data_IF_367723548671
#
_entry.id   IF_367723548671
#
_cell.length_a   1.000
_cell.length_b   1.000
_cell.length_c   1.000
_cell.angle_alpha   90.00
_cell.angle_beta   90.00
_cell.angle_gamma   90.00
#
_symmetry.space_group_name_H-M   'P 1'
#
loop_
_entity.id
_entity.type
_entity.pdbx_description
1 polymer ?
#
# COMPACT_ATOMS: atom_id res chain seq x y z
N UNK A 1 -4.42 12.22 -46.69
CA UNK A 1 -3.55 12.10 -45.88
C UNK A 1 -3.83 10.81 -45.30
N UNK A 2 -2.56 9.96 -44.70
CA UNK A 2 -2.70 9.01 -44.10
C UNK A 2 -1.90 9.09 -42.77
N UNK A 3 -3.05 9.26 -41.51
CA UNK A 3 -2.86 9.04 -39.91
C UNK A 3 -1.63 8.44 -39.77
N UNK A 4 -0.13 9.05 -39.76
CA UNK A 4 0.47 7.94 -39.15
C UNK A 4 0.47 7.73 -37.63
N UNK A 5 -0.35 6.59 -37.08
CA UNK A 5 -0.26 6.10 -35.82
C UNK A 5 1.11 5.76 -35.72
N UNK A 6 2.04 5.89 -34.58
CA UNK A 6 3.04 6.24 -33.87
C UNK A 6 3.14 5.41 -32.42
N UNK A 7 3.49 4.31 -32.10
CA UNK A 7 3.50 3.85 -30.74
C UNK A 7 4.37 4.31 -29.73
N UNK A 8 5.05 5.73 -30.27
CA UNK A 8 5.94 6.11 -29.00
C UNK A 8 5.46 7.87 -29.13
N UNK A 9 5.49 8.22 -28.02
CA UNK A 9 5.20 9.90 -27.18
C UNK A 9 6.33 11.04 -27.71
N UNK A 10 5.81 11.71 -28.75
CA UNK A 10 6.96 12.80 -28.99
C UNK A 10 6.87 14.07 -27.97
N UNK A 11 7.15 14.02 -26.79
CA UNK A 11 7.47 15.37 -25.53
C UNK A 11 7.83 16.10 -25.91
N UNK A 12 7.80 17.34 -25.30
CA UNK A 12 7.66 18.94 -25.72
C UNK A 12 9.21 19.00 -25.11
N UNK A 13 9.91 19.66 -25.86
CA UNK A 13 11.43 20.12 -25.40
C UNK A 13 11.52 20.71 -24.30
N UNK A 14 11.18 20.76 -23.06
CA UNK A 14 11.77 20.63 -21.77
C UNK A 14 10.98 20.26 -20.66
N UNK A 15 11.59 19.34 -20.48
CA UNK A 15 11.10 18.78 -18.74
C UNK A 15 10.43 19.89 -18.29
N UNK A 16 9.75 20.44 -17.48
CA UNK A 16 9.05 21.20 -16.15
C UNK A 16 10.08 20.91 -15.55
N UNK A 17 10.62 22.24 -14.66
CA UNK A 17 11.46 22.36 -13.16
C UNK A 17 10.77 21.03 -12.36
N UNK A 18 11.28 20.58 -11.47
CA UNK A 18 10.97 19.97 -10.40
C UNK A 18 9.93 20.67 -9.18
N UNK A 19 8.72 20.56 -9.37
CA UNK A 19 7.64 21.29 -8.62
C UNK A 19 7.58 20.59 -7.19
N UNK A 20 8.35 20.32 -6.44
CA UNK A 20 7.87 19.48 -5.08
C UNK A 20 6.69 20.15 -4.20
N UNK A 21 6.74 21.75 -4.05
CA UNK A 21 5.48 22.30 -3.32
C UNK A 21 4.16 21.56 -4.31
N UNK A 22 3.89 21.41 -5.30
CA UNK A 22 3.07 21.46 -6.10
C UNK A 22 2.49 19.84 -5.53
N UNK A 23 3.17 18.97 -5.95
CA UNK A 23 2.97 17.70 -5.69
C UNK A 23 3.09 17.30 -4.33
N UNK A 24 3.44 17.44 -3.49
CA UNK A 24 3.18 17.62 -1.94
C UNK A 24 1.41 18.47 -1.77
N UNK A 25 1.33 19.53 -1.89
CA UNK A 25 -0.09 20.08 -2.29
C UNK A 25 -0.89 19.32 -2.77
N UNK A 26 -0.86 18.72 -3.95
CA UNK A 26 -1.81 17.64 -4.28
C UNK A 26 -2.05 16.45 -3.88
N UNK A 27 -1.18 15.74 -3.18
CA UNK A 27 -0.88 14.50 -2.27
C UNK A 27 -1.60 14.72 -1.06
N UNK A 28 -1.39 16.06 -0.31
CA UNK A 28 -2.26 15.97 1.05
C UNK A 28 -3.40 16.27 0.96
N UNK A 29 -3.95 16.82 -0.58
CA UNK A 29 -5.56 17.29 -0.71
C UNK A 29 -6.20 15.87 -0.98
N UNK A 30 -5.40 15.31 -1.70
CA UNK A 30 -5.79 13.51 -2.59
C UNK A 30 -6.49 12.91 -0.52
N UNK A 31 -6.10 13.03 0.16
CA UNK A 31 -6.28 12.62 1.57
C UNK A 31 -7.49 12.84 2.01
N UNK A 32 -8.22 14.36 2.07
CA UNK A 32 -9.30 14.68 2.16
C UNK A 32 -10.51 14.62 1.34
N UNK A 33 -10.33 14.40 0.33
CA UNK A 33 -11.49 14.85 -0.78
C UNK A 33 -12.13 13.29 -0.48
N UNK A 34 -12.77 13.42 0.86
CA UNK A 34 -13.61 12.63 0.82
C UNK A 34 -14.86 11.97 0.18
N UNK A 35 -16.00 13.08 -0.48
CA UNK A 35 -16.82 13.11 -1.13
C UNK A 35 -17.15 12.66 -2.65
N UNK A 36 -15.37 12.65 -2.83
CA UNK A 36 -15.65 12.45 -4.45
C UNK A 36 -15.31 11.05 -5.43
N UNK A 37 -16.37 11.35 -6.35
CA UNK A 37 -16.37 10.00 -7.37
C UNK A 37 -15.26 8.98 -7.85
N UNK A 38 -14.27 9.76 -7.86
CA UNK A 38 -12.72 8.74 -7.73
C UNK A 38 -12.31 8.57 -6.49
N UNK A 39 -13.02 8.99 -5.37
CA UNK A 39 -12.47 8.38 -3.51
C UNK A 39 -13.32 6.79 -3.76
N UNK A 40 -14.79 6.47 -4.39
CA UNK A 40 -15.47 5.52 -4.49
C UNK A 40 -14.93 4.74 -4.97
N UNK A 41 -14.66 5.11 -6.25
CA UNK A 41 -13.92 3.98 -7.31
C UNK A 41 -12.78 3.59 -7.31
N UNK A 42 -12.15 4.28 -6.31
CA UNK A 42 -10.73 3.53 -5.94
C UNK A 42 -10.34 2.98 -4.67
N UNK A 43 -11.57 2.97 -3.77
CA UNK A 43 -11.79 1.92 -3.05
C UNK A 43 -11.13 1.21 -2.64
N UNK A 44 -11.56 -0.04 -3.51
CA UNK A 44 -10.48 -1.30 -4.13
C UNK A 44 -9.29 -1.67 -3.62
N UNK A 45 -8.44 -0.44 -3.69
CA UNK A 45 -7.02 -0.21 -3.51
C UNK A 45 -6.51 0.64 -2.86
N UNK A 46 -7.46 1.41 -2.15
CA UNK A 46 -7.11 2.61 -1.34
C UNK A 46 -5.59 2.32 -0.25
N UNK A 47 -5.66 1.11 0.33
CA UNK A 47 -4.40 1.08 1.40
C UNK A 47 -2.76 1.34 0.73
N UNK A 48 -3.05 0.55 -0.68
CA UNK A 48 -1.80 0.58 -1.81
C UNK A 48 -1.43 2.15 -1.98
N UNK A 49 -3.19 2.92 -2.46
CA UNK A 49 -2.98 3.84 -2.52
C UNK A 49 -2.26 5.38 -1.47
N UNK A 50 -2.73 5.11 -0.28
CA UNK A 50 -2.30 5.43 0.83
C UNK A 50 -0.58 5.17 0.98
N UNK A 51 -0.51 4.27 0.87
CA UNK A 51 0.90 4.39 0.52
C UNK A 51 1.65 4.57 -0.34
N UNK A 52 1.48 5.14 -1.41
CA UNK A 52 1.84 5.66 -2.26
C UNK A 52 2.19 6.60 -2.29
N UNK A 53 0.83 7.36 -2.02
CA UNK A 53 0.76 9.05 -1.62
C UNK A 53 2.08 8.90 -0.55
N UNK A 54 1.82 8.57 0.77
CA UNK A 54 2.47 8.44 1.76
C UNK A 54 4.28 8.38 1.63
N UNK A 55 4.51 7.45 1.14
CA UNK A 55 5.85 7.38 0.64
C UNK A 55 6.25 8.10 -0.13
N UNK A 56 5.96 9.34 -1.36
CA UNK A 56 5.82 10.21 -2.25
C UNK A 56 6.35 11.43 -1.12
N UNK A 57 5.40 11.42 -0.09
CA UNK A 57 5.65 12.77 1.13
C UNK A 57 7.05 12.64 1.78
N UNK A 58 6.84 11.35 2.64
CA UNK A 58 8.18 11.13 2.82
C UNK A 58 9.42 11.14 2.00
N UNK A 59 9.36 10.92 0.97
CA UNK A 59 10.65 11.12 0.09
C UNK A 59 10.96 12.57 -0.32
N UNK A 60 9.84 13.37 0.16
CA UNK A 60 10.35 14.62 0.21
C UNK A 60 10.12 15.54 1.08
N UNK A 61 10.68 14.77 2.33
CA UNK A 61 9.99 15.23 3.71
C UNK A 61 9.15 15.98 3.94
N UNK A 62 8.03 15.24 3.91
CA UNK A 62 6.63 16.17 4.53
C UNK A 62 5.86 15.07 4.93
N UNK A 63 5.96 13.87 5.25
CA UNK A 63 5.34 12.96 6.08
C UNK A 63 4.55 13.56 6.97
N UNK A 64 4.84 14.82 7.93
CA UNK A 64 4.47 15.22 8.56
C UNK A 64 3.04 16.20 8.67
N UNK A 65 2.55 16.25 7.00
CA UNK A 65 2.07 17.22 7.04
C UNK A 65 0.20 16.25 6.68
N UNK A 66 0.54 14.74 6.76
CA UNK A 66 -0.63 13.57 7.04
C UNK A 66 -1.03 13.71 8.60
N UNK A 67 -1.96 13.78 9.38
CA UNK A 67 -2.09 13.11 10.26
C UNK A 67 -1.92 11.70 10.93
N UNK A 68 -0.94 11.56 11.36
CA UNK A 68 -0.60 9.99 11.62
C UNK A 68 -1.47 9.50 12.40
N UNK A 69 -2.13 9.60 13.14
CA UNK A 69 -3.27 9.09 13.98
C UNK A 69 -4.47 8.46 13.11
N UNK A 70 -4.66 9.43 12.08
CA UNK A 70 -5.59 9.02 11.24
C UNK A 70 -5.19 7.93 9.94
N UNK A 71 -4.20 8.10 9.84
CA UNK A 71 -3.91 6.53 8.94
C UNK A 71 -3.27 6.00 9.52
N UNK A 72 -2.95 5.95 11.32
CA UNK A 72 -2.68 4.52 11.56
C UNK A 72 -4.48 3.91 11.85
N UNK A 73 -5.37 4.79 12.40
CA UNK A 73 -6.92 4.57 12.80
C UNK A 73 -7.14 3.75 11.58
N UNK A 74 -7.24 4.05 10.35
CA UNK A 74 -6.97 3.68 9.25
C UNK A 74 -7.07 2.02 8.75
N UNK A 75 -5.61 2.22 9.26
CA UNK A 75 -4.98 0.95 9.07
C UNK A 75 -5.65 -0.47 9.83
N UNK A 76 -5.88 0.13 11.19
CA UNK A 76 -6.22 -0.80 12.20
C UNK A 76 -7.50 -1.18 11.36
N UNK A 77 -8.56 -0.38 11.06
CA UNK A 77 -9.98 -0.48 10.63
C UNK A 77 -9.68 -1.54 9.30
N UNK A 78 -8.96 -1.70 8.90
CA UNK A 78 -8.49 -2.82 7.44
C UNK A 78 -7.98 -4.06 8.32
N UNK A 79 -7.23 -4.29 9.69
CA UNK A 79 -6.99 -5.34 10.08
C UNK A 79 -7.78 -6.73 10.40
N UNK A 80 -7.56 -7.50 9.61
CA UNK A 80 -8.88 -8.77 9.66
C UNK A 80 -8.21 -9.57 11.16
N UNK A 81 -8.89 -9.63 12.23
CA UNK A 81 -7.98 -9.92 13.28
C UNK A 81 -8.79 -11.86 13.42
N UNK A 82 -9.53 -12.56 12.51
CA UNK A 82 -9.41 -13.41 12.10
C UNK A 82 -8.59 -14.08 11.34
N UNK A 83 -7.83 -13.28 10.79
CA UNK A 83 -7.05 -14.01 9.06
C UNK A 83 -5.60 -13.68 9.72
N UNK A 84 -5.80 -12.20 10.14
CA UNK A 84 -4.49 -11.76 10.51
C UNK A 84 -3.45 -10.95 9.14
N UNK A 85 -4.66 -10.45 7.91
CA UNK A 85 -4.57 -10.47 6.99
C UNK A 85 -4.89 -8.63 6.90
N UNK A 86 -4.72 -7.74 6.02
CA UNK A 86 -5.07 -6.71 5.87
C UNK A 86 -6.02 -6.60 4.77
N UNK A 87 -7.42 -6.04 4.70
CA UNK A 87 -8.09 -5.58 3.54
C UNK A 87 -7.85 -3.72 2.79
N UNK A 88 -8.12 -3.89 1.60
CA UNK A 88 -7.81 -2.23 1.17
C UNK A 88 -8.52 -1.51 1.87
N UNK A 89 -10.09 -1.34 2.01
CA UNK A 89 -10.59 -0.72 2.56
C UNK A 89 -11.59 -1.73 4.03
N UNK A 90 -12.52 -0.98 4.57
CA UNK A 90 -13.07 -1.08 5.75
C UNK A 90 -13.90 -2.25 4.49
N UNK A 91 -14.25 -3.07 5.26
CA UNK A 91 -15.28 -4.63 4.81
C UNK A 91 -14.91 -5.37 3.46
N UNK A 92 -14.09 -5.50 3.03
CA UNK A 92 -13.29 -5.62 2.15
C UNK A 92 -12.53 -7.07 2.14
N UNK A 93 -12.21 -8.23 1.75
CA UNK A 93 -11.23 -9.32 1.46
C UNK A 93 -9.86 -9.11 1.79
N UNK A 94 -9.40 -10.01 2.76
CA UNK A 94 -7.29 -9.47 3.44
C UNK A 94 -6.98 -10.19 2.14
N UNK A 95 -5.78 -9.28 1.56
CA UNK A 95 -5.01 -9.92 0.43
C UNK A 95 -3.78 -9.51 0.78
N UNK A 96 -2.52 -10.25 0.22
CA UNK A 96 -1.65 -10.13 0.60
C UNK A 96 -0.51 -8.78 0.45
N UNK A 97 -1.17 -7.97 -0.61
CA UNK A 97 -1.23 -6.96 -1.50
C UNK A 97 -1.19 -5.85 -0.43
N UNK A 98 -2.46 -5.55 -0.02
CA UNK A 98 -2.52 -4.73 1.06
C UNK A 98 -2.47 -4.48 2.40
N UNK A 99 -1.82 -6.64 2.56
CA UNK A 99 -0.55 -6.51 3.87
C UNK A 99 0.70 -5.83 4.05
N UNK A 100 1.08 -5.88 2.91
CA UNK A 100 2.29 -5.52 2.14
C UNK A 100 2.41 -3.73 2.58
N UNK A 101 1.19 -3.43 1.95
CA UNK A 101 1.10 -1.88 2.29
C UNK A 101 0.87 -1.10 3.50
N UNK A 102 0.00 -1.80 4.37
CA UNK A 102 -0.47 -1.71 5.62
C UNK A 102 0.96 -1.50 6.38
N UNK A 103 1.80 -2.87 6.45
CA UNK A 103 3.08 -2.87 7.17
C UNK A 103 3.88 -1.63 6.37
N UNK A 104 4.46 -1.57 5.39
CA UNK A 104 5.50 -0.56 5.06
C UNK A 104 4.87 0.88 5.42
N UNK A 105 3.09 1.07 5.32
CA UNK A 105 2.82 2.46 6.42
C UNK A 105 3.23 2.42 7.65
N UNK A 106 3.05 1.30 8.54
CA UNK A 106 3.00 1.00 10.24
C UNK A 106 5.16 1.15 9.58
N UNK A 107 5.49 0.87 9.42
CA UNK A 107 6.89 1.01 9.76
C UNK A 107 7.20 2.92 8.90
N UNK A 108 6.92 3.18 8.63
CA UNK A 108 7.22 4.82 8.05
C UNK A 108 6.99 5.47 8.96
N UNK A 109 5.67 4.93 10.08
CA UNK A 109 5.32 5.37 11.34
C UNK A 109 5.90 5.16 12.54
N UNK A 110 6.56 3.91 12.62
CA UNK A 110 7.20 3.30 13.80
C UNK A 110 5.79 2.95 14.61
N UNK A 111 5.03 2.49 14.18
CA UNK A 111 3.32 1.90 14.44
C UNK A 111 2.76 0.33 14.59
N UNK A 112 4.60 -0.07 14.29
CA UNK A 112 3.83 -1.55 14.55
C UNK A 112 3.26 -2.63 15.82
N UNK A 113 3.30 -1.83 16.64
CA UNK A 113 2.41 -2.26 18.17
C UNK A 113 0.68 -1.65 17.51
N UNK A 114 0.13 -1.05 16.94
CA UNK A 114 -1.03 -0.79 16.10
C UNK A 114 -1.99 -1.98 15.73
N UNK A 115 -1.07 -3.25 15.34
CA UNK A 115 -2.03 -4.69 15.08
C UNK A 115 -1.21 -5.66 15.85
N UNK A 116 -1.80 -6.79 15.87
CA UNK A 116 -1.14 -8.33 16.32
C UNK A 116 -0.18 -8.89 15.41
N UNK A 117 0.96 -7.86 14.58
CA UNK A 117 2.02 -8.84 14.05
C UNK A 117 2.11 -9.90 13.92
N UNK A 118 2.50 -10.61 14.85
CA UNK A 118 2.30 -12.08 14.81
C UNK A 118 1.06 -13.04 14.02
N UNK A 119 -0.15 -12.18 14.04
CA UNK A 119 -0.86 -12.85 13.40
C UNK A 119 -0.89 -12.65 11.75
N UNK A 120 -0.29 -11.48 11.67
CA UNK A 120 0.43 -10.97 10.26
C UNK A 120 1.27 -12.08 9.36
N UNK A 121 2.46 -12.69 10.58
CA UNK A 121 3.26 -13.96 9.76
C UNK A 121 2.46 -15.09 9.98
N UNK A 122 1.64 -15.04 10.44
CA UNK A 122 0.35 -16.25 10.45
C UNK A 122 -0.10 -16.17 9.52
N UNK A 123 -0.61 -15.32 8.66
CA UNK A 123 -1.33 -15.09 7.54
C UNK A 123 -0.43 -14.98 6.25
N UNK A 124 0.74 -14.29 6.61
CA UNK A 124 1.62 -14.54 5.14
C UNK A 124 2.38 -16.04 5.26
N UNK A 125 2.72 -16.95 6.21
CA UNK A 125 2.91 -18.12 6.25
C UNK A 125 1.80 -19.03 6.01
N UNK A 126 0.55 -18.86 6.14
CA UNK A 126 -0.68 -19.94 5.46
C UNK A 126 -1.08 -19.30 4.03
N UNK A 127 -0.33 -18.72 3.76
CA UNK A 127 -0.18 -18.69 1.90
C UNK A 127 0.58 -19.04 0.98
N UNK A 128 1.66 -19.44 1.97
CA UNK A 128 2.81 -20.63 1.37
C UNK A 128 2.09 -21.73 1.09
N UNK A 129 2.48 -21.99 -0.75
CA UNK A 129 2.30 -23.45 -1.01
C UNK A 129 3.38 -24.59 -1.06
N UNK A 130 3.39 -25.81 -1.21
CA UNK A 130 4.08 -26.80 -1.00
C UNK A 130 5.28 -26.68 -2.06
N UNK A 131 5.31 -26.39 -3.31
CA UNK A 131 6.13 -25.34 -4.32
C UNK A 131 6.79 -24.42 -3.85
N UNK A 132 6.71 -23.92 -2.54
CA UNK A 132 7.51 -22.43 -2.03
C UNK A 132 6.83 -21.51 -3.06
N UNK A 133 6.17 -21.64 -3.72
CA UNK A 133 4.79 -20.34 -4.33
C UNK A 133 4.22 -19.09 -3.26
N UNK A 134 3.69 -18.59 -3.50
CA UNK A 134 2.87 -18.20 -2.04
C UNK A 134 1.31 -17.83 -3.43
N UNK A 135 -0.07 -17.83 -2.79
CA UNK A 135 -0.97 -17.40 -2.74
C UNK A 135 -1.08 -15.57 -2.50
N UNK A 136 -2.49 -15.13 -3.55
CA UNK A 136 -1.94 -13.77 -2.91
C UNK A 136 -3.07 -13.68 -1.68
N UNK A 137 -4.53 -14.06 -1.39
CA UNK A 137 -5.23 -14.47 -0.72
C UNK A 137 -6.24 -16.41 -1.04
N UNK A 138 -6.71 -15.93 -0.01
CA UNK A 138 -7.98 -18.01 0.30
C UNK A 138 -8.38 -18.56 -1.19
N UNK A 139 -8.44 -17.62 -2.56
CA UNK A 139 -8.92 -17.67 -3.65
C UNK A 139 -8.07 -18.51 -4.46
N UNK A 140 -6.30 -18.36 -3.91
CA UNK A 140 -5.41 -19.41 -4.71
C UNK A 140 -5.14 -19.10 -5.97
N UNK A 141 -4.94 -17.70 -6.47
CA UNK A 141 -3.89 -17.15 -7.27
C UNK A 141 -2.59 -16.80 -7.10
N UNK A 142 -2.10 -17.94 -8.27
CA UNK A 142 -0.39 -17.73 -8.00
C UNK A 142 0.23 -16.59 -8.70
N UNK A 143 1.48 -16.23 -8.03
CA UNK A 143 1.82 -15.48 -9.25
C UNK A 143 3.16 -14.70 -8.18
N UNK A 144 4.27 -14.50 -9.06
CA UNK A 144 5.44 -13.71 -8.14
C UNK A 144 5.46 -12.63 -7.41
N UNK A 145 4.74 -11.93 -7.75
CA UNK A 145 4.18 -10.05 -6.60
C UNK A 145 3.82 -10.90 -5.71
N UNK A 146 3.70 -12.20 -5.07
CA UNK A 146 3.01 -12.53 -3.58
C UNK A 146 4.19 -13.22 -2.85
N UNK A 147 4.99 -13.70 -3.66
CA UNK A 147 6.45 -14.00 -3.16
C UNK A 147 7.02 -12.84 -2.81
N UNK A 148 7.39 -11.96 -3.79
CA UNK A 148 7.83 -10.49 -3.34
C UNK A 148 6.91 -10.18 -2.03
N UNK A 149 5.52 -9.77 -2.45
CA UNK A 149 5.08 -8.83 -0.63
C UNK A 149 4.92 -9.94 0.41
N UNK A 150 5.26 -11.40 0.45
CA UNK A 150 5.48 -12.38 1.71
C UNK A 150 6.51 -11.41 2.14
N UNK A 151 8.04 -12.38 1.54
CA UNK A 151 9.09 -11.81 1.65
C UNK A 151 9.03 -10.20 2.63
N UNK A 152 9.07 -9.28 1.75
CA UNK A 152 9.06 -7.83 1.69
C UNK A 152 8.46 -7.99 3.18
N UNK A 153 7.03 -8.36 3.23
CA UNK A 153 6.39 -8.18 4.78
C UNK A 153 7.58 -8.78 5.85
N UNK A 154 7.47 -9.87 5.78
CA UNK A 154 8.19 -10.65 6.82
C UNK A 154 9.55 -9.92 6.81
N UNK A 155 10.41 -9.62 6.15
CA UNK A 155 11.84 -9.10 6.18
C UNK A 155 10.94 -7.39 7.13
N UNK A 156 10.56 -6.39 7.20
CA UNK A 156 10.32 -5.27 7.56
C UNK A 156 9.64 -5.98 9.45
N UNK A 157 8.93 -7.02 9.77
CA UNK A 157 8.79 -7.67 10.58
C UNK A 157 9.69 -8.22 11.70
N UNK A 158 10.69 -8.98 11.13
CA UNK A 158 12.05 -9.12 12.03
C UNK A 158 12.64 -8.26 12.99
N UNK A 159 12.57 -7.05 12.66
CA UNK A 159 13.03 -6.25 13.64
C UNK A 159 11.84 -6.15 15.18
N UNK A 160 10.93 -6.26 15.06
CA UNK A 160 10.02 -5.64 15.81
C UNK A 160 9.29 -7.00 16.28
N UNK A 161 9.59 -8.24 15.79
CA UNK A 161 9.35 -9.89 16.53
C UNK A 161 10.04 -10.39 17.15
N UNK A 162 9.97 -10.05 18.61
CA UNK A 162 10.97 -11.47 19.03
C UNK A 162 10.62 -12.60 18.84
N UNK A 163 11.51 -13.90 17.95
CA UNK A 163 11.18 -14.99 17.61
C UNK A 163 11.65 -15.56 19.00
#
# INVERSE_FOLDING_TARGET
>A
MAASLSTDIILPNAPPDLLLPKHAGFLTKYGTAKDDYDYCMTEFLRMSGMYWGLTALQLMDRLDSVPKEDVVAFVQDCFHEGTGGFSPAKDHDPHLLYSLSAIQILAMYDEFKAVDCSKVVEFVQSLQQPDGSFFGDKYGEVDIRFSFCAIATLALLVGYIQI
#
